data_IF_499653612122
#
_entry.id   IF_499653612122
#
_cell.length_a   1.000
_cell.length_b   1.000
_cell.length_c   1.000
_cell.angle_alpha   90.00
_cell.angle_beta   90.00
_cell.angle_gamma   90.00
#
_symmetry.space_group_name_H-M   'P 1'
#
loop_
_entity.id
_entity.type
_entity.pdbx_description
1 polymer ?
#
# COMPACT_ATOMS: atom_id res chain seq x y z
N UNK A 1 4.68 10.18 8.19
CA UNK A 1 4.97 11.19 6.56
C UNK A 1 5.36 9.90 5.37
N UNK A 2 5.28 9.95 4.54
CA UNK A 2 5.40 9.34 3.23
C UNK A 2 5.77 10.06 2.48
N UNK A 3 6.95 9.62 1.36
CA UNK A 3 7.89 10.24 0.45
C UNK A 3 7.04 10.65 -0.64
N UNK A 4 8.04 10.58 -1.70
CA UNK A 4 7.33 11.17 -2.87
C UNK A 4 6.73 10.10 -3.52
N UNK A 5 7.84 8.65 -3.93
CA UNK A 5 7.92 7.93 -4.87
C UNK A 5 6.36 6.79 -4.26
N UNK A 6 6.73 6.86 -2.71
CA UNK A 6 5.20 6.46 -2.07
C UNK A 6 3.93 7.23 -2.85
N UNK A 7 3.89 8.29 -2.54
CA UNK A 7 2.81 8.96 -3.08
C UNK A 7 2.33 9.04 -3.90
N UNK A 8 2.97 9.03 -5.13
CA UNK A 8 2.71 8.73 -6.59
C UNK A 8 2.44 7.60 -6.75
N UNK A 9 3.25 6.37 -5.91
CA UNK A 9 2.94 4.81 -6.46
C UNK A 9 1.23 4.58 -6.40
N UNK A 10 1.13 5.42 -5.13
CA UNK A 10 -0.69 5.30 -4.88
C UNK A 10 -1.40 6.18 -5.98
N UNK A 11 -0.72 7.02 -5.91
CA UNK A 11 -1.84 8.22 -7.51
C UNK A 11 -2.26 7.43 -8.56
N UNK A 12 -1.13 6.49 -9.05
CA UNK A 12 -0.76 6.07 -10.39
C UNK A 12 -1.97 4.57 -10.08
N UNK A 13 -1.60 4.04 -8.51
CA UNK A 13 -2.03 2.52 -8.74
C UNK A 13 -3.80 2.87 -7.68
N UNK A 14 -4.21 3.40 -7.45
CA UNK A 14 -5.37 3.49 -6.66
C UNK A 14 -6.39 3.05 -7.39
N UNK A 15 -6.32 3.31 -8.66
CA UNK A 15 -7.73 1.91 -8.72
C UNK A 15 -7.52 0.56 -8.67
N UNK A 16 -6.20 0.06 -8.15
CA UNK A 16 -6.32 -1.12 -7.82
C UNK A 16 -7.04 -1.40 -6.87
N UNK A 17 -7.35 -0.78 -5.47
CA UNK A 17 -7.83 -0.93 -4.33
C UNK A 17 -9.72 -0.28 -4.56
N UNK A 18 -9.41 0.87 -5.20
CA UNK A 18 -10.98 1.83 -4.90
C UNK A 18 -11.28 1.98 -6.67
N UNK A 19 -12.72 2.00 -6.48
CA UNK A 19 -13.27 2.12 -7.93
C UNK A 19 -13.34 3.32 -8.52
N UNK A 20 -13.20 4.91 -7.76
CA UNK A 20 -12.86 5.66 -8.29
C UNK A 20 -11.72 6.49 -7.80
N UNK A 21 -10.77 7.52 -8.10
CA UNK A 21 -9.78 8.15 -7.32
C UNK A 21 -10.26 9.41 -6.32
N UNK A 22 -9.93 8.51 -5.28
CA UNK A 22 -9.34 8.73 -3.80
C UNK A 22 -8.94 10.16 -3.41
N UNK A 23 -7.82 10.36 -4.49
CA UNK A 23 -6.98 11.44 -4.27
C UNK A 23 -6.77 11.92 -5.73
N UNK A 24 -6.17 13.53 -6.50
CA UNK A 24 -6.55 13.72 -7.73
C UNK A 24 -4.94 14.95 -7.46
N UNK A 25 -4.45 14.59 -6.33
CA UNK A 25 -2.87 15.10 -6.62
C UNK A 25 -1.53 14.69 -5.55
N UNK A 26 -0.61 15.41 -5.24
CA UNK A 26 0.20 14.72 -4.08
C UNK A 26 -0.09 14.94 -2.63
N UNK A 27 -0.66 16.25 -2.32
CA UNK A 27 -1.41 16.93 -1.39
C UNK A 27 -2.57 15.66 -0.81
N UNK A 28 -3.23 15.46 -2.04
CA UNK A 28 -4.56 14.78 -1.31
C UNK A 28 -4.05 13.52 -0.85
N UNK A 29 -3.35 12.58 -1.40
CA UNK A 29 -2.93 11.25 -1.77
C UNK A 29 -2.13 11.47 -0.51
N UNK A 30 -1.07 12.08 0.23
CA UNK A 30 -0.51 12.17 1.43
C UNK A 30 -1.65 12.20 2.44
N UNK A 31 -2.63 13.28 2.65
CA UNK A 31 -3.69 13.33 3.54
C UNK A 31 -3.96 12.12 3.78
N UNK A 32 -4.81 12.07 2.18
CA UNK A 32 -5.46 10.20 2.33
C UNK A 32 -4.64 8.80 3.39
N UNK A 33 -3.65 8.97 2.69
CA UNK A 33 -2.68 7.75 3.18
C UNK A 33 -2.40 7.83 4.76
N UNK A 34 -2.40 9.20 5.68
CA UNK A 34 -2.00 9.44 6.74
C UNK A 34 -3.24 9.26 7.47
N UNK A 35 -5.10 9.38 6.65
CA UNK A 35 -6.08 9.46 7.62
C UNK A 35 -6.41 7.54 7.41
N UNK A 36 -5.84 6.93 6.46
CA UNK A 36 -6.22 5.15 6.63
C UNK A 36 -4.60 4.84 7.24
N UNK A 37 -3.80 5.20 7.48
CA UNK A 37 -2.99 4.70 8.68
C UNK A 37 -1.77 3.85 7.12
N UNK A 38 -1.94 4.32 6.62
CA UNK A 38 -0.87 3.24 5.64
C UNK A 38 0.21 3.37 6.37
N UNK A 39 0.93 1.85 5.51
CA UNK A 39 2.09 1.42 6.12
C UNK A 39 3.04 1.42 5.31
N UNK A 40 4.05 1.61 4.77
CA UNK A 40 5.34 1.46 4.06
C UNK A 40 6.18 0.54 5.21
N UNK A 41 6.28 -0.74 4.20
CA UNK A 41 7.74 -1.59 4.45
C UNK A 41 8.74 -2.24 3.36
N UNK A 42 9.80 -2.44 3.56
CA UNK A 42 11.45 -2.56 2.80
C UNK A 42 11.05 -3.51 2.05
N UNK A 43 10.52 -4.45 2.60
CA UNK A 43 10.59 -5.72 1.37
C UNK A 43 9.35 -6.98 1.30
N UNK A 44 9.27 -7.78 0.61
CA UNK A 44 8.33 -8.43 0.48
C UNK A 44 8.05 -9.35 1.91
N UNK A 45 8.97 -9.56 2.14
CA UNK A 45 8.82 -10.61 4.08
C UNK A 45 8.44 -9.79 5.00
N UNK A 46 8.55 -8.62 5.16
CA UNK A 46 7.79 -7.03 5.45
C UNK A 46 6.27 -7.70 5.17
N UNK A 47 5.97 -7.40 4.30
CA UNK A 47 4.13 -7.81 4.25
C UNK A 47 3.52 -8.99 4.71
N UNK A 48 4.34 -9.78 3.82
CA UNK A 48 4.20 -11.15 4.74
C UNK A 48 3.78 -11.31 6.44
N UNK A 49 5.06 -10.32 6.98
CA UNK A 49 4.46 -10.40 8.51
C UNK A 49 3.76 -9.39 9.24
N UNK A 50 3.31 -8.14 8.27
CA UNK A 50 2.44 -7.54 8.46
C UNK A 50 0.64 -8.27 8.41
N UNK A 51 0.52 -8.87 7.51
CA UNK A 51 -0.31 -9.57 7.22
C UNK A 51 -0.45 -10.88 8.14
N UNK A 52 0.19 -11.05 8.87
CA UNK A 52 0.43 -12.51 9.65
C UNK A 52 0.25 -11.98 11.23
N UNK A 53 0.89 -10.44 11.44
CA UNK A 53 0.56 -9.39 12.77
C UNK A 53 -1.10 -9.20 12.84
N UNK A 54 -1.70 -8.80 11.69
CA UNK A 54 -2.98 -8.16 11.57
C UNK A 54 -3.72 -9.66 11.61
N UNK A 55 -3.97 -10.81 11.30
CA UNK A 55 -4.39 -12.08 11.55
C UNK A 55 -4.84 -12.24 10.01
N UNK A 56 -4.86 -11.59 9.38
CA UNK A 56 -4.99 -12.29 7.76
C UNK A 56 -4.46 -13.64 7.27
N UNK A 57 -5.20 -13.78 6.50
CA UNK A 57 -4.64 -15.54 6.39
C UNK A 57 -4.25 -15.17 4.70
N UNK A 58 -3.00 -15.47 4.86
CA UNK A 58 -2.22 -15.44 3.39
C UNK A 58 -1.65 -16.46 3.53
N UNK A 59 -1.97 -17.37 2.17
CA UNK A 59 -0.91 -18.70 2.03
C UNK A 59 0.66 -19.07 1.79
N UNK A 60 1.05 -17.70 1.14
CA UNK A 60 2.56 -17.72 1.12
C UNK A 60 2.94 -16.00 0.22
N UNK A 61 4.05 -15.96 -0.22
CA UNK A 61 4.43 -14.04 -0.15
C UNK A 61 3.73 -13.59 -1.42
N UNK A 62 3.51 -14.48 -2.72
CA UNK A 62 2.84 -14.20 -3.75
C UNK A 62 1.11 -13.89 -3.34
N UNK A 63 0.82 -14.61 -2.73
CA UNK A 63 -0.86 -14.31 -2.48
C UNK A 63 -0.97 -13.01 -1.17
N UNK A 64 -0.22 -12.74 -0.70
CA UNK A 64 0.45 -11.14 0.58
C UNK A 64 0.41 -10.08 -1.16
N UNK A 65 1.52 -10.36 -1.78
CA UNK A 65 1.67 -9.33 -2.49
C UNK A 65 0.36 -8.96 -4.07
N UNK A 66 -0.03 -9.88 -4.05
CA UNK A 66 -1.48 -9.77 -4.93
C UNK A 66 -2.64 -9.29 -4.42
N UNK A 67 -2.62 -8.88 -2.47
CA UNK A 67 -3.74 -8.11 -2.44
C UNK A 67 -3.81 -6.97 -2.56
N UNK A 68 -5.54 -6.70 -2.72
CA UNK A 68 -5.61 -5.60 -3.76
C UNK A 68 -4.82 -4.21 -2.77
N UNK A 69 -4.90 -4.23 -1.72
CA UNK A 69 -4.24 -3.25 -0.66
C UNK A 69 -2.56 -2.77 -0.60
N UNK A 70 -2.16 -3.64 -1.07
CA UNK A 70 -0.29 -3.89 -1.50
C UNK A 70 -0.27 -3.43 -2.68
N UNK A 71 0.91 -2.24 -2.89
CA UNK A 71 1.12 -1.57 -3.84
C UNK A 71 2.70 -1.70 -3.73
N UNK A 72 2.85 -1.84 -5.42
CA UNK A 72 4.43 -2.08 -5.22
C UNK A 72 5.32 -0.43 -5.71
N UNK A 73 6.01 0.02 -4.99
CA UNK A 73 6.92 1.07 -5.17
C UNK A 73 7.56 0.77 -6.38
N UNK A 74 8.45 -0.08 -6.50
CA UNK A 74 9.15 -0.37 -7.55
C UNK A 74 10.85 -0.48 -7.33
N UNK A 75 11.21 0.18 -6.14
CA UNK A 75 12.85 -0.12 -5.31
C UNK A 75 12.94 -0.98 -3.96
N UNK A 76 11.76 -1.98 -4.20
CA UNK A 76 11.91 -3.34 -2.89
C UNK A 76 11.07 -2.52 -2.14
N UNK A 77 10.10 -1.57 -1.58
CA UNK A 77 9.11 -1.19 -1.04
C UNK A 77 8.28 -1.43 -1.33
N UNK A 78 6.94 -1.53 -0.04
CA UNK A 78 5.23 -1.99 -0.68
C UNK A 78 5.23 -0.56 0.36
N UNK A 79 4.06 -0.46 -0.71
CA UNK A 79 2.63 0.76 0.27
C UNK A 79 1.48 -0.59 1.09
N UNK A 80 1.33 -0.61 2.22
CA UNK A 80 0.00 -1.34 2.49
C UNK A 80 -1.12 0.06 2.73
N UNK A 81 -2.32 -0.11 2.25
CA UNK A 81 -3.69 0.42 2.48
C UNK A 81 -4.55 -0.34 2.68
N UNK A 82 -5.20 -0.11 4.31
CA UNK A 82 -6.15 -0.70 4.60
C UNK A 82 -7.69 0.08 4.20
N UNK A 83 -8.23 -0.74 3.01
CA UNK A 83 -9.07 0.25 2.65
C UNK A 83 -10.64 -0.06 3.51
#
# INVERSE_FOLDING_TARGET
>A
MFDEDVIRCFLNKQSQLFPEDVAENEEEAEAFLEDCMAVVVESANEVLEYFEEEGVDVIDLDDALGASEVFEIGDGRYLIVEG
#
